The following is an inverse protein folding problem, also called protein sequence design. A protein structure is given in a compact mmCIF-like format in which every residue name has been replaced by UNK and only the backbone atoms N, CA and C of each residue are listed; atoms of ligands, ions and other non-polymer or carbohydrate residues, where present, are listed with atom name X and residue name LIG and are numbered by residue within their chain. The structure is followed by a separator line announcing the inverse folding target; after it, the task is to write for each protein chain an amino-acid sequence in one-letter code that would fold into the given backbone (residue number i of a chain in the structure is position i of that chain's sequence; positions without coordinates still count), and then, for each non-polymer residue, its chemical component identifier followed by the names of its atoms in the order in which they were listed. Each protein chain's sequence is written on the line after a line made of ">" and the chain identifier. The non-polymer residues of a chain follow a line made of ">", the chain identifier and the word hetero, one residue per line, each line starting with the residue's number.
data_IF_471978184178
#
_entry.id   IF_471978184178
#
_cell.length_a   1.000
_cell.length_b   1.000
_cell.length_c   1.000
_cell.angle_alpha   90.00
_cell.angle_beta   90.00
_cell.angle_gamma   90.00
#
_symmetry.space_group_name_H-M   'P 1'
#
loop_
_entity.id
_entity.type
_entity.pdbx_description
1 polymer ?
#
# COMPACT_ATOMS: atom_id res chain seq x y z
N UNK A 1 23.24 -19.01 4.79
CA UNK A 1 21.68 -19.05 4.18
C UNK A 1 21.59 -17.93 5.18
N UNK A 2 20.91 -16.82 4.61
CA UNK A 2 19.90 -16.27 5.59
C UNK A 2 18.74 -16.51 5.67
N UNK A 3 18.10 -16.79 6.92
CA UNK A 3 16.80 -17.83 6.99
C UNK A 3 15.83 -16.58 5.90
N UNK A 4 15.26 -17.65 5.28
CA UNK A 4 13.99 -17.37 4.93
C UNK A 4 12.85 -17.20 5.83
N UNK A 5 12.43 -16.28 6.33
CA UNK A 5 11.42 -15.50 7.44
C UNK A 5 9.80 -16.55 7.61
N UNK A 6 9.49 -16.97 8.17
CA UNK A 6 8.45 -17.83 8.63
C UNK A 6 7.17 -16.98 7.73
N UNK A 7 6.13 -17.33 7.01
CA UNK A 7 4.87 -16.56 6.66
C UNK A 7 4.08 -16.77 7.16
N UNK A 8 4.22 -17.67 8.70
CA UNK A 8 3.59 -17.42 9.80
C UNK A 8 3.64 -16.66 10.71
N UNK A 9 4.79 -16.21 10.90
CA UNK A 9 5.24 -15.12 11.49
C UNK A 9 5.65 -14.06 11.15
N UNK A 10 4.83 -13.72 9.62
CA UNK A 10 4.97 -12.18 9.58
C UNK A 10 4.31 -11.12 9.95
N UNK A 11 4.62 -11.58 11.56
CA UNK A 11 4.10 -9.79 12.00
C UNK A 11 5.21 -8.63 11.80
N UNK A 12 4.53 -7.57 11.55
CA UNK A 12 5.46 -6.54 10.99
C UNK A 12 6.23 -5.99 12.34
N UNK A 13 7.24 -5.86 11.78
CA UNK A 13 8.74 -5.34 12.41
C UNK A 13 8.92 -3.42 11.90
N UNK A 14 8.56 -2.86 13.19
CA UNK A 14 9.12 -1.45 12.79
C UNK A 14 10.50 -1.23 12.09
N UNK A 15 11.51 -2.10 12.37
CA UNK A 15 13.00 -2.06 11.97
C UNK A 15 13.05 -2.47 10.88
N UNK A 16 11.76 -2.83 10.30
CA UNK A 16 12.67 -3.07 8.55
C UNK A 16 11.95 -1.64 7.60
N UNK A 17 11.30 -1.03 8.24
CA UNK A 17 10.96 -0.29 7.63
C UNK A 17 11.61 1.56 8.15
N UNK A 18 12.65 1.81 7.13
CA UNK A 18 13.36 3.60 7.49
C UNK A 18 11.80 4.86 7.32
N UNK A 19 11.75 5.05 8.91
CA UNK A 19 9.96 5.98 8.46
C UNK A 19 10.28 6.96 7.94
N UNK A 20 9.27 7.72 7.45
CA UNK A 20 9.29 8.83 6.74
C UNK A 20 9.60 9.84 7.17
N UNK A 21 10.29 10.71 7.81
CA UNK A 21 10.91 11.42 9.26
C UNK A 21 9.92 12.94 8.37
N UNK A 22 8.92 13.60 9.42
CA UNK A 22 8.66 14.63 9.44
C UNK A 22 7.85 15.12 8.59
N UNK A 23 7.34 14.32 7.58
CA UNK A 23 6.09 14.87 6.40
C UNK A 23 4.71 14.33 7.42
N UNK A 24 4.30 15.70 7.15
CA UNK A 24 2.32 14.47 7.44
C UNK A 24 1.31 13.97 6.62
N UNK A 25 2.03 14.48 5.40
CA UNK A 25 1.87 14.25 4.13
C UNK A 25 2.55 13.66 2.80
N UNK A 26 2.36 12.87 2.07
CA UNK A 26 3.28 12.35 0.33
C UNK A 26 2.63 12.65 -0.88
N UNK A 27 3.28 13.40 -1.45
CA UNK A 27 2.50 13.76 -2.79
C UNK A 27 3.30 13.57 -4.02
N UNK A 28 4.43 13.04 -3.84
CA UNK A 28 5.37 11.98 -5.00
C UNK A 28 6.40 11.34 -3.98
N UNK A 29 6.66 10.16 -4.84
CA UNK A 29 7.45 9.36 -4.00
C UNK A 29 9.07 10.44 -3.57
N UNK A 30 9.46 9.77 -2.62
CA UNK A 30 10.55 10.67 -1.79
C UNK A 30 11.58 10.27 -2.28
N UNK A 31 11.76 8.70 -2.81
CA UNK A 31 12.83 8.50 -4.00
C UNK A 31 12.04 7.68 -5.21
N UNK A 32 11.89 8.13 -6.64
CA UNK A 32 11.52 6.85 -7.53
C UNK A 32 12.14 6.02 -7.73
N UNK A 33 11.30 5.34 -8.03
CA UNK A 33 11.64 3.80 -7.77
C UNK A 33 12.40 3.05 -9.33
N UNK A 34 12.83 2.05 -9.14
CA UNK A 34 13.74 1.99 -10.40
C UNK A 34 12.75 1.12 -11.19
N UNK A 35 12.54 0.98 -12.54
CA UNK A 35 11.07 -0.26 -12.89
C UNK A 35 12.70 -1.23 -13.55
N UNK A 36 11.63 -2.72 -13.15
CA UNK A 36 9.99 -2.86 -12.69
C UNK A 36 9.89 -2.80 -11.31
N UNK A 37 8.48 -1.83 -11.29
CA UNK A 37 8.35 -1.76 -9.66
C UNK A 37 7.26 -3.03 -9.58
N UNK A 38 7.02 -3.74 -8.12
CA UNK A 38 6.29 -4.60 -7.74
C UNK A 38 5.53 -4.81 -6.46
N UNK A 39 4.40 -5.22 -6.04
CA UNK A 39 4.32 -5.49 -4.89
C UNK A 39 4.64 -6.90 -4.67
N UNK A 40 5.20 -7.30 -4.00
CA UNK A 40 6.30 -8.26 -3.40
C UNK A 40 5.29 -8.74 -1.95
N UNK A 41 5.00 -7.92 -1.18
CA UNK A 41 4.20 -8.31 0.40
C UNK A 41 2.89 -7.97 0.27
N UNK A 42 1.69 -7.86 0.62
CA UNK A 42 0.60 -7.41 1.66
C UNK A 42 -0.01 -8.40 2.61
N UNK A 43 -0.75 -7.68 2.98
CA UNK A 43 -1.08 -8.78 4.55
C UNK A 43 -2.19 -7.54 5.03
N UNK A 44 -2.92 -8.24 6.05
CA UNK A 44 -3.64 -6.94 7.18
C UNK A 44 -2.54 -7.40 8.80
N UNK A 45 -3.15 -6.23 9.42
CA UNK A 45 -1.75 -6.00 10.89
C UNK A 45 -3.05 -6.86 11.79
N UNK A 46 -2.51 -6.81 12.67
CA UNK A 46 -2.79 -7.92 13.78
C UNK A 46 -3.80 -7.09 14.75
N UNK A 47 -4.00 -6.36 14.38
CA UNK A 47 -5.70 -5.15 14.82
C UNK A 47 -6.40 -6.03 13.78
N UNK A 48 -6.16 -6.72 13.01
CA UNK A 48 -7.49 -7.13 12.17
C UNK A 48 -7.90 -6.30 11.10
N UNK A 49 -7.74 -5.18 11.11
CA UNK A 49 -8.38 -4.16 9.82
C UNK A 49 -7.39 -3.21 8.90
N UNK A 50 -6.33 -3.39 9.96
CA UNK A 50 -5.28 -1.84 8.64
C UNK A 50 -4.46 -3.32 7.66
N UNK A 51 -4.50 -2.51 6.90
CA UNK A 51 -4.17 -3.55 5.71
C UNK A 51 -2.37 -2.77 5.04
N UNK A 52 -1.63 -3.79 4.68
CA UNK A 52 -0.72 -3.17 4.15
C UNK A 52 -0.03 -4.01 2.98
N UNK A 53 1.24 -2.94 2.68
CA UNK A 53 1.65 -3.61 1.15
C UNK A 53 3.46 -2.95 1.20
N UNK A 54 4.18 -3.82 0.65
CA UNK A 54 5.57 -3.65 0.51
C UNK A 54 5.73 -3.65 -1.02
N UNK A 55 6.21 -2.45 -1.85
CA UNK A 55 6.00 -2.49 -3.04
C UNK A 55 8.14 -1.85 -3.27
N UNK A 56 8.31 -3.00 -4.01
CA UNK A 56 9.76 -3.38 -4.37
C UNK A 56 10.48 -2.77 -5.49
N UNK A 57 11.75 -2.14 -6.19
CA UNK A 57 11.96 -2.11 -7.30
C UNK A 57 13.09 -2.99 -7.50
N UNK A 58 13.53 -2.85 -9.21
CA UNK A 58 14.69 -3.64 -9.47
C UNK A 58 15.75 -3.78 -8.89
N UNK A 59 16.10 -2.44 -7.76
CA UNK A 59 17.51 -2.09 -7.35
C UNK A 59 17.20 -2.84 -5.71
N UNK A 60 16.18 -3.76 -5.14
CA UNK A 60 15.62 -4.24 -4.29
C UNK A 60 15.22 -3.62 -3.28
N UNK A 61 15.40 -1.68 -3.77
CA UNK A 61 14.39 -1.00 -2.90
C UNK A 61 13.02 -1.51 -2.32
N UNK A 62 12.95 -0.96 -1.07
CA UNK A 62 11.12 -1.12 -0.36
C UNK A 62 10.86 -0.32 0.00
N UNK A 63 9.57 0.15 -0.38
CA UNK A 63 8.21 1.15 0.08
C UNK A 63 7.31 0.00 1.09
N UNK A 64 6.98 0.79 2.09
CA UNK A 64 5.84 0.33 2.84
C UNK A 64 4.60 1.72 2.72
N UNK A 65 3.71 0.46 2.20
CA UNK A 65 2.64 1.46 1.91
C UNK A 65 1.45 0.60 3.23
N UNK A 66 0.63 1.48 3.62
CA UNK A 66 -1.03 0.98 4.60
C UNK A 66 -2.08 1.96 4.07
N UNK A 67 -2.78 1.01 4.73
CA UNK A 67 -4.27 1.30 4.58
C UNK A 67 -5.15 1.52 5.67
N UNK A 68 -5.78 2.29 5.92
CA UNK A 68 -6.69 2.41 7.14
C UNK A 68 -7.80 1.84 6.90
N UNK A 69 -8.06 1.05 8.18
CA UNK A 69 -9.30 0.18 8.23
C UNK A 69 -10.31 1.36 8.12
N UNK A 70 -10.92 2.61 8.58
CA UNK A 70 -11.99 3.75 8.93
C UNK A 70 -12.05 4.28 7.90
N UNK A 71 -11.16 4.89 7.20
CA UNK A 71 -11.06 6.11 5.94
C UNK A 71 -10.41 5.55 4.76
N UNK A 72 -9.89 4.08 4.51
CA UNK A 72 -9.63 3.75 3.38
C UNK A 72 -8.19 4.64 2.76
N UNK A 73 -7.28 5.48 3.78
CA UNK A 73 -6.42 6.26 3.37
C UNK A 73 -5.42 5.61 3.40
N UNK A 74 -4.50 5.98 1.96
CA UNK A 74 -3.33 5.18 1.51
C UNK A 74 -1.92 6.22 2.88
N UNK A 75 -0.99 5.56 3.18
CA UNK A 75 -0.37 5.95 4.07
C UNK A 75 1.49 5.42 3.68
N UNK A 76 1.95 5.91 3.71
CA UNK A 76 3.80 5.22 3.38
C UNK A 76 4.46 5.57 4.38
N UNK A 77 5.67 4.66 4.69
CA UNK A 77 6.33 4.44 6.06
C UNK A 77 6.03 3.20 7.02
N UNK A 78 6.01 3.77 8.32
CA UNK A 78 5.32 2.97 9.47
C UNK A 78 4.14 2.46 9.63
N UNK A 79 3.42 1.82 10.61
CA UNK A 79 2.03 2.06 10.70
C UNK A 79 1.75 3.39 11.20
N UNK A 80 0.24 4.05 10.71
CA UNK A 80 0.27 4.98 10.97
C UNK A 80 -0.15 5.54 12.37
N UNK A 81 -0.17 4.54 13.44
CA UNK A 81 0.07 4.62 15.12
C UNK A 81 1.26 4.89 15.34
N UNK A 82 2.65 4.72 14.38
CA UNK A 82 3.72 4.50 14.80
C UNK A 82 4.47 6.19 14.90
N UNK A 83 3.48 7.39 14.24
CA UNK A 83 4.27 8.34 13.61
C UNK A 83 5.06 8.77 12.85
N UNK A 84 5.38 7.77 11.88
CA UNK A 84 6.41 7.33 11.27
C UNK A 84 5.49 7.16 10.09
N UNK A 85 4.46 7.62 9.21
CA UNK A 85 3.81 7.12 8.44
C UNK A 85 3.60 8.97 7.93
N UNK A 86 3.69 8.80 6.64
CA UNK A 86 3.15 10.29 5.83
C UNK A 86 1.65 9.80 5.51
N UNK A 87 0.58 10.48 5.36
CA UNK A 87 -0.49 10.39 4.82
C UNK A 87 -0.42 10.65 3.43
N UNK A 88 -0.42 9.73 2.02
CA UNK A 88 -0.50 10.08 0.64
C UNK A 88 -1.64 10.83 0.28
N UNK A 89 -1.25 12.11 0.04
CA UNK A 89 -2.41 13.31 -0.38
C UNK A 89 -3.30 12.38 -1.68
N UNK A 90 -4.75 12.56 -1.23
CA UNK A 90 -5.83 12.32 -2.35
C UNK A 90 -5.31 12.93 -3.33
N UNK A 91 -5.63 11.93 -4.60
CA UNK A 91 -5.76 12.86 -6.00
C UNK A 91 -4.30 13.10 -6.61
N UNK A 92 -3.05 12.56 -5.38
CA UNK A 92 -1.69 12.97 -5.89
C UNK A 92 -1.34 12.04 -7.29
N UNK A 93 -0.17 12.32 -7.80
CA UNK A 93 0.89 11.26 -8.46
C UNK A 93 1.05 10.22 -7.59
N UNK A 94 1.33 10.37 -6.27
CA UNK A 94 2.10 8.93 -5.43
C UNK A 94 0.64 7.82 -5.29
N UNK A 95 -0.69 8.38 -5.19
CA UNK A 95 -2.06 7.78 -5.11
C UNK A 95 -1.78 6.93 -6.26
N UNK A 96 -2.06 7.72 -7.82
CA UNK A 96 -2.36 7.54 -9.00
C UNK A 96 -1.53 6.36 -8.92
N UNK A 97 -0.17 6.14 -8.93
CA UNK A 97 1.12 5.18 -9.68
C UNK A 97 0.87 4.14 -8.32
N UNK A 98 0.54 4.16 -6.84
CA UNK A 98 0.10 2.80 -6.23
C UNK A 98 -1.21 2.20 -6.78
N UNK A 99 -2.18 2.88 -6.95
CA UNK A 99 -3.56 2.37 -7.61
C UNK A 99 -3.50 1.50 -8.88
N UNK A 100 -2.46 2.12 -9.06
CA UNK A 100 -2.15 1.72 -10.73
C UNK A 100 -1.67 0.48 -10.37
N UNK A 101 -0.14 0.22 -9.68
CA UNK A 101 0.47 -0.71 -9.10
C UNK A 101 -0.50 -2.41 -9.01
N UNK A 102 -1.19 -1.59 -7.62
CA UNK A 102 -2.33 -2.30 -7.18
C UNK A 102 -2.90 -2.81 -8.43
N UNK A 103 -4.27 -2.33 -8.94
CA UNK A 103 -4.56 -2.81 -10.37
C UNK A 103 -3.92 -3.88 -11.20
N UNK A 104 -2.89 -3.75 -11.59
CA UNK A 104 -2.40 -4.28 -12.42
C UNK A 104 -1.79 -5.83 -11.79
N UNK A 105 -1.42 -5.62 -10.56
CA UNK A 105 -1.01 -6.99 -9.79
C UNK A 105 -2.09 -7.31 -9.46
N UNK A 106 -3.22 -7.19 -9.66
CA UNK A 106 -4.20 -7.79 -8.93
C UNK A 106 -5.19 -8.32 -10.29
N UNK A 107 -5.17 -7.92 -11.45
CA UNK A 107 -5.13 -8.41 -12.72
C UNK A 107 -3.89 -9.52 -13.06
N UNK A 108 -3.06 -9.43 -12.52
CA UNK A 108 -2.14 -10.78 -12.98
C UNK A 108 -2.47 -12.15 -11.83
N UNK A 109 -2.94 -11.40 -10.64
CA UNK A 109 -3.38 -12.60 -9.53
C UNK A 109 -4.49 -13.14 -10.41
N UNK A 110 -5.61 -12.57 -10.83
CA UNK A 110 -6.63 -13.12 -11.23
C UNK A 110 -6.26 -13.84 -12.59
N UNK A 111 -5.34 -13.43 -13.47
CA UNK A 111 -5.39 -14.19 -14.78
C UNK A 111 -4.69 -15.36 -14.45
N UNK A 112 -3.17 -15.45 -13.48
CA UNK A 112 -2.38 -16.61 -13.27
C UNK A 112 -3.25 -17.54 -12.79
N UNK A 113 -4.46 -17.45 -11.18
CA UNK A 113 -5.06 -17.85 -10.57
C UNK A 113 -6.40 -18.42 -11.75
N UNK A 114 -6.39 -18.06 -12.17
CA UNK A 114 -7.42 -18.93 -13.48
C UNK A 114 -6.81 -20.03 -14.10
N UNK A 115 -5.56 -20.23 -14.20
CA UNK A 115 -4.58 -21.18 -15.44
C UNK A 115 -4.07 -22.23 -14.16
N UNK A 116 -4.97 -22.33 -12.87
CA UNK A 116 -4.07 -23.45 -11.62
C UNK A 116 -2.90 -23.25 -11.19
N UNK A 117 -2.36 -21.85 -10.61
CA UNK A 117 -1.42 -22.07 -9.85
C UNK A 117 -2.03 -21.11 -8.78
N UNK A 118 -1.97 -21.47 -7.52
CA UNK A 118 -2.33 -20.26 -6.15
C UNK A 118 -0.70 -19.02 -6.64
N UNK A 119 -1.48 -18.11 -5.86
CA UNK A 119 -0.12 -16.91 -6.33
C UNK A 119 0.86 -17.13 -5.54
N UNK A 120 2.04 -17.12 -6.34
CA UNK A 120 3.76 -17.54 -6.25
C UNK A 120 3.87 -17.34 -4.41
N UNK A 121 3.51 -16.16 -4.54
CA UNK A 121 3.64 -15.35 -2.99
C UNK A 121 2.09 -15.69 -2.22
N UNK A 122 1.73 -16.87 -1.47
CA UNK A 122 0.76 -17.02 -0.60
C UNK A 122 0.02 -15.32 0.11
N UNK A 123 1.24 -14.09 0.87
CA UNK A 123 0.98 -13.03 0.86
C UNK A 123 -0.01 -12.15 0.33
N UNK A 124 0.51 -12.45 -1.35
CA UNK A 124 -0.66 -11.56 -1.85
C UNK A 124 -2.43 -11.63 -2.04
N UNK A 125 -2.52 -12.71 -1.51
CA UNK A 125 -3.81 -12.97 -1.24
C UNK A 125 -5.20 -11.97 -0.81
N UNK A 126 -4.42 -11.25 0.10
CA UNK A 126 -5.24 -10.00 0.49
C UNK A 126 -5.82 -8.56 0.07
N UNK A 127 -4.68 -8.69 -1.02
CA UNK A 127 -4.39 -7.49 -2.18
C UNK A 127 -5.66 -6.81 -2.92
N UNK A 128 -6.43 -7.87 -3.46
CA UNK A 128 -7.61 -7.56 -4.48
C UNK A 128 -8.64 -6.99 -3.37
N UNK A 129 -8.86 -7.45 -2.03
CA UNK A 129 -10.03 -7.02 -0.98
C UNK A 129 -9.59 -5.46 -0.69
N UNK A 130 -8.13 -5.18 -0.41
CA UNK A 130 -7.37 -3.51 -0.49
C UNK A 130 -7.72 -3.28 -1.21
N UNK A 131 -7.58 -3.28 -2.67
CA UNK A 131 -7.65 -2.42 -3.90
C UNK A 131 -9.11 -2.05 -3.94
N UNK A 132 -10.41 -3.29 -3.79
CA UNK A 132 -11.35 -2.93 -3.67
C UNK A 132 -12.03 -1.51 -2.57
N UNK A 133 -11.45 -1.83 -1.49
CA UNK A 133 -11.11 -0.70 -0.36
C UNK A 133 -10.85 -0.18 -1.01
N UNK A 134 -9.34 0.42 -1.66
CA UNK A 134 -8.95 1.53 -1.83
C UNK A 134 -9.66 2.36 -3.26
N UNK A 135 -10.44 2.05 -3.92
CA UNK A 135 -11.26 2.09 -5.16
C UNK A 135 -12.09 2.89 -4.49
N UNK A 136 -13.28 2.21 -3.44
CA UNK A 136 -14.22 3.12 -3.04
C UNK A 136 -13.98 4.12 -2.24
N UNK A 137 -13.02 4.20 -1.93
CA UNK A 137 -12.92 5.53 -0.98
C UNK A 137 -12.07 6.49 -2.17
N UNK A 138 -11.45 6.33 -2.92
CA UNK A 138 -10.79 7.34 -3.98
C UNK A 138 -12.35 7.35 -4.63
N UNK A 139 -13.39 6.75 -5.39
CA UNK A 139 -14.51 7.31 -5.72
C UNK A 139 -15.51 8.34 -5.01
N UNK A 140 -15.90 7.93 -3.50
CA UNK A 140 -16.19 8.30 -2.54
C UNK A 140 -15.89 9.93 -2.48
N UNK A 141 -14.60 10.11 -3.12
CA UNK A 141 -14.50 11.27 -2.75
C UNK A 141 -14.34 12.36 -4.23
N UNK A 142 -14.00 11.63 -5.29
CA UNK A 142 -14.64 12.25 -6.12
C UNK A 142 -15.97 12.68 -6.41
N UNK A 143 -16.74 11.82 -5.57
CA UNK A 143 -18.18 12.08 -5.64
C UNK A 143 -18.74 13.05 -4.84
N UNK A 144 -17.94 13.81 -4.67
CA UNK A 144 -18.13 15.30 -3.35
C UNK A 144 -17.19 16.34 -4.08
N UNK A 145 -18.27 17.05 -5.19
CA UNK A 145 -18.18 18.53 -5.36
C UNK A 145 -18.60 19.29 -4.21
N UNK A 146 -17.34 19.98 -3.96
CA UNK A 146 -18.09 21.08 -2.94
C UNK A 146 -17.48 21.18 -1.59
N UNK A 147 -16.10 21.19 -1.17
CA UNK A 147 -16.24 21.98 0.35
C UNK A 147 -15.03 23.33 0.09
N UNK A 148 -15.03 23.96 -1.17
CA UNK A 148 -14.04 25.03 -1.27
C UNK A 148 -15.05 25.99 -0.63
N UNK A 149 -14.50 27.30 -0.09
CA UNK A 149 -15.14 27.84 0.68
C UNK A 149 -16.10 27.91 1.93
N UNK A 150 -15.27 28.38 2.72
CA UNK A 150 -16.07 29.19 4.01
C UNK A 150 -14.42 29.79 4.79
N UNK A 151 -14.34 30.49 4.14
CA UNK A 151 -13.31 31.89 4.75
C UNK A 151 -14.63 32.73 4.82
N UNK A 152 -15.27 33.09 5.94
CA UNK A 152 -15.33 34.54 6.90
C UNK A 152 -15.31 34.66 8.24
#
# INVERSE_FOLDING_TARGET
>A
MPDRPDPSTASWRPELFEGVPGFPEAVDWHVRPEPPVEIVYAGVYEDGGTGFMVVRDATGRKWPFCFDRSFGRLFTGAHPDDGQAALVRPGSPLEADVLALMGDTVRRIIRDGARHRPPEIPELRVLPSLYEGALVHAQARRRRPGWASIQT
#
